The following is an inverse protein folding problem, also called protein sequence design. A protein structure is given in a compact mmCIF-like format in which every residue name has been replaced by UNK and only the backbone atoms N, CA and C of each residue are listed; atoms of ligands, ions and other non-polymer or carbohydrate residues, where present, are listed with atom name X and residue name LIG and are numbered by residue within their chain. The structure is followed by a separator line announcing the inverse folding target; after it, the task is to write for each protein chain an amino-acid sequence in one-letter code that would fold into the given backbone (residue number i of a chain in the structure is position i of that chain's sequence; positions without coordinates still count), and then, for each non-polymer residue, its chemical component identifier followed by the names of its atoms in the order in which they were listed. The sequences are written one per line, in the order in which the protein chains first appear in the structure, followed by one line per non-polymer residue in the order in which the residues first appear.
data_IF_862800441335
#
_entry.id   IF_862800441335
#
_cell.length_a   1.000
_cell.length_b   1.000
_cell.length_c   1.000
_cell.angle_alpha   90.00
_cell.angle_beta   90.00
_cell.angle_gamma   90.00
#
_symmetry.space_group_name_H-M   'P 1'
#
loop_
_entity.id
_entity.type
_entity.pdbx_description
1 polymer ?
#
# COMPACT_ATOMS: atom_id res chain seq x y z
N UNK A 1 -19.70 49.67 -23.09
CA UNK A 1 -19.01 48.59 -23.01
C UNK A 1 -20.03 47.51 -22.11
N UNK A 2 -20.75 46.63 -22.04
CA UNK A 2 -21.32 45.80 -20.71
C UNK A 2 -20.16 44.81 -20.78
N UNK A 3 -19.77 44.69 -19.74
CA UNK A 3 -18.71 43.61 -19.09
C UNK A 3 -19.88 41.94 -19.39
N UNK A 4 -18.91 41.39 -19.92
CA UNK A 4 -20.01 39.95 -20.05
C UNK A 4 -19.39 39.60 -18.66
N UNK A 5 -20.64 39.00 -18.06
CA UNK A 5 -20.51 38.29 -16.95
C UNK A 5 -20.04 36.78 -16.93
N UNK A 6 -19.16 36.58 -16.51
CA UNK A 6 -18.86 35.10 -16.46
C UNK A 6 -19.58 34.02 -16.33
N UNK A 7 -20.31 33.60 -16.25
CA UNK A 7 -21.45 32.60 -16.18
C UNK A 7 -21.14 30.99 -15.84
N UNK A 8 -21.16 31.02 -14.83
CA UNK A 8 -20.71 29.98 -14.17
C UNK A 8 -21.65 28.48 -15.17
N UNK A 9 -20.56 28.21 -16.18
CA UNK A 9 -21.28 27.10 -17.04
C UNK A 9 -21.41 25.56 -16.36
N UNK A 10 -22.51 24.73 -16.06
CA UNK A 10 -22.74 24.04 -15.38
C UNK A 10 -22.15 22.49 -15.99
N UNK A 11 -21.41 21.72 -15.54
CA UNK A 11 -20.57 20.73 -16.15
C UNK A 11 -21.39 19.48 -16.37
N UNK A 12 -22.76 19.19 -16.01
CA UNK A 12 -23.82 18.57 -16.45
C UNK A 12 -23.99 19.12 -17.72
N UNK A 13 -24.17 20.03 -18.40
CA UNK A 13 -24.33 20.45 -19.95
C UNK A 13 -23.49 20.13 -20.97
N UNK A 14 -22.14 19.69 -20.36
CA UNK A 14 -21.33 19.21 -21.68
C UNK A 14 -21.26 17.78 -22.28
N UNK A 15 -22.30 16.91 -21.13
CA UNK A 15 -22.74 15.79 -21.25
C UNK A 15 -24.01 15.29 -22.59
N UNK A 16 -24.67 16.50 -22.31
CA UNK A 16 -25.59 17.12 -23.57
C UNK A 16 -25.11 17.37 -24.97
N UNK A 17 -23.97 17.69 -25.10
CA UNK A 17 -23.34 17.93 -26.48
C UNK A 17 -22.72 16.76 -26.85
N UNK A 18 -22.32 15.77 -25.36
CA UNK A 18 -21.35 14.53 -26.20
C UNK A 18 -22.72 13.91 -26.82
N UNK A 19 -23.95 13.80 -25.80
CA UNK A 19 -24.92 12.87 -26.48
C UNK A 19 -25.44 13.27 -28.20
N UNK A 20 -25.01 14.86 -28.40
CA UNK A 20 -25.70 14.95 -29.41
C UNK A 20 -24.66 15.23 -30.60
N UNK A 21 -23.82 15.13 -30.11
CA UNK A 21 -22.08 13.97 -31.00
C UNK A 21 -22.16 12.39 -31.15
N UNK A 22 -22.42 11.74 -30.37
CA UNK A 22 -22.30 10.47 -30.83
C UNK A 22 -23.72 10.10 -31.01
N UNK A 23 -25.06 10.58 -31.32
CA UNK A 23 -25.90 10.51 -31.52
C UNK A 23 -26.11 11.49 -33.22
N UNK A 24 -25.01 11.95 -33.63
CA UNK A 24 -25.48 13.16 -34.67
C UNK A 24 -26.50 13.68 -34.58
N UNK A 25 -27.27 13.83 -33.34
CA UNK A 25 -28.61 15.29 -33.65
C UNK A 25 -27.98 16.21 -34.00
N UNK A 26 -28.47 17.06 -35.30
CA UNK A 26 -28.67 18.37 -35.44
C UNK A 26 -29.61 19.24 -34.72
N UNK A 27 -30.22 18.85 -34.35
CA UNK A 27 -31.15 19.82 -33.83
C UNK A 27 -31.62 19.61 -31.72
N UNK A 28 -31.58 20.37 -30.98
CA UNK A 28 -32.12 20.22 -29.61
C UNK A 28 -33.47 19.79 -29.67
N UNK A 29 -34.58 20.08 -30.57
CA UNK A 29 -35.38 19.04 -30.47
C UNK A 29 -35.29 17.45 -30.71
N UNK A 30 -34.53 17.34 -31.44
CA UNK A 30 -34.00 15.91 -31.49
C UNK A 30 -33.15 15.70 -30.65
N UNK A 31 -32.64 16.01 -29.84
CA UNK A 31 -31.94 15.96 -28.40
C UNK A 31 -32.81 15.84 -27.20
N UNK A 32 -34.02 16.35 -27.40
CA UNK A 32 -35.24 16.49 -26.29
C UNK A 32 -35.74 15.15 -26.69
N UNK A 33 -36.18 14.76 -27.64
CA UNK A 33 -36.86 13.70 -28.33
C UNK A 33 -36.33 12.10 -27.61
N UNK A 34 -34.94 12.07 -27.74
CA UNK A 34 -33.91 11.08 -27.39
C UNK A 34 -33.74 10.91 -25.81
N UNK A 35 -33.73 12.10 -25.07
CA UNK A 35 -34.12 12.27 -24.13
C UNK A 35 -35.34 12.28 -23.23
N UNK A 36 -36.35 12.31 -24.19
CA UNK A 36 -37.64 12.09 -23.38
C UNK A 36 -38.53 13.61 -23.04
N UNK A 37 -37.43 14.62 -22.96
CA UNK A 37 -38.29 15.63 -22.45
C UNK A 37 -38.93 16.84 -23.63
N UNK A 38 -39.23 17.90 -22.67
CA UNK A 38 -39.64 18.95 -24.04
C UNK A 38 -38.13 20.04 -24.52
N UNK A 39 -38.11 20.65 -25.59
CA UNK A 39 -37.15 21.02 -26.40
C UNK A 39 -36.87 22.19 -25.60
N UNK A 40 -38.00 23.08 -24.76
CA UNK A 40 -37.42 24.42 -23.88
C UNK A 40 -36.02 23.90 -22.33
N UNK A 41 -36.50 22.29 -21.77
CA UNK A 41 -35.57 22.22 -20.88
C UNK A 41 -34.37 21.59 -21.37
N UNK A 42 -34.12 21.29 -22.66
CA UNK A 42 -33.07 20.62 -23.62
C UNK A 42 -32.36 21.39 -23.54
N UNK A 43 -32.74 22.76 -24.25
CA UNK A 43 -32.13 23.42 -24.18
C UNK A 43 -31.70 24.60 -23.26
N UNK A 44 -32.21 24.65 -21.98
CA UNK A 44 -32.17 25.28 -20.81
C UNK A 44 -30.52 24.80 -20.35
N UNK A 45 -30.64 22.69 -19.79
CA UNK A 45 -29.83 22.64 -19.28
C UNK A 45 -28.42 22.53 -20.36
N UNK A 46 -28.69 22.30 -21.77
CA UNK A 46 -27.46 22.12 -23.15
C UNK A 46 -26.96 23.72 -22.46
N UNK A 47 -27.70 25.07 -22.33
CA UNK A 47 -26.47 26.50 -22.06
C UNK A 47 -26.41 25.93 -20.74
N UNK A 48 -25.95 25.10 -19.58
CA UNK A 48 -25.78 25.22 -18.36
C UNK A 48 -26.99 26.54 -17.54
N UNK A 49 -28.03 26.29 -18.09
CA UNK A 49 -29.14 27.60 -16.95
C UNK A 49 -29.79 26.17 -16.33
N UNK A 50 -29.86 25.26 -16.31
CA UNK A 50 -30.92 24.53 -15.68
C UNK A 50 -29.77 23.30 -15.28
N UNK A 51 -30.41 22.36 -14.27
CA UNK A 51 -29.51 20.88 -13.74
C UNK A 51 -30.80 20.47 -13.86
N UNK A 52 -30.62 19.06 -14.57
CA UNK A 52 -31.19 18.25 -14.97
C UNK A 52 -31.31 17.34 -13.90
N UNK A 53 -32.82 16.56 -13.32
CA UNK A 53 -33.75 15.92 -12.87
C UNK A 53 -32.69 14.50 -12.59
N UNK A 54 -32.75 13.81 -11.24
CA UNK A 54 -32.36 12.68 -10.89
C UNK A 54 -32.57 11.66 -11.99
N UNK A 55 -33.65 11.45 -12.30
CA UNK A 55 -34.23 10.65 -13.66
C UNK A 55 -33.72 10.96 -15.02
N UNK A 56 -33.03 12.11 -15.11
CA UNK A 56 -32.77 12.27 -16.30
C UNK A 56 -30.82 12.07 -16.43
N UNK A 57 -30.47 12.58 -15.18
CA UNK A 57 -29.33 12.04 -15.32
C UNK A 57 -29.09 10.46 -15.17
N UNK A 58 -29.84 9.64 -15.27
CA UNK A 58 -29.49 8.16 -15.10
C UNK A 58 -29.80 8.09 -16.18
N UNK A 59 -30.83 8.63 -17.52
CA UNK A 59 -30.43 8.04 -18.81
C UNK A 59 -29.52 9.08 -19.37
N UNK A 60 -29.36 10.00 -19.45
CA UNK A 60 -28.28 10.75 -19.76
C UNK A 60 -27.10 9.80 -19.65
N UNK A 61 -26.40 9.19 -18.42
CA UNK A 61 -25.72 8.04 -18.22
C UNK A 61 -25.44 6.62 -19.01
N UNK A 62 -27.39 6.60 -19.10
CA UNK A 62 -27.10 4.66 -20.04
C UNK A 62 -27.10 5.00 -21.54
N UNK A 63 -27.03 6.41 -21.69
CA UNK A 63 -27.01 6.71 -23.50
C UNK A 63 -25.65 6.90 -23.81
N UNK A 64 -24.62 7.51 -22.24
CA UNK A 64 -23.51 7.82 -22.69
C UNK A 64 -22.65 6.78 -22.16
N UNK A 65 -23.14 5.13 -21.68
CA UNK A 65 -22.54 4.00 -21.16
C UNK A 65 -21.40 4.43 -20.10
N UNK A 66 -21.89 5.63 -19.29
CA UNK A 66 -21.33 6.16 -18.16
C UNK A 66 -22.27 5.68 -16.92
N UNK A 67 -21.05 5.98 -15.49
CA UNK A 67 -22.57 5.58 -14.65
C UNK A 67 -23.05 6.80 -14.00
N UNK A 68 -24.45 6.14 -13.73
CA UNK A 68 -25.62 7.18 -13.29
C UNK A 68 -25.00 7.86 -11.75
N UNK A 69 -24.14 6.98 -10.84
CA UNK A 69 -23.90 7.68 -9.95
C UNK A 69 -23.37 8.84 -9.98
N UNK A 70 -22.42 9.36 -11.28
CA UNK A 70 -21.28 10.35 -11.41
C UNK A 70 -22.14 11.14 -11.98
N UNK A 71 -22.63 11.22 -13.00
CA UNK A 71 -23.64 12.02 -13.40
C UNK A 71 -24.63 12.77 -12.61
N UNK A 72 -25.28 11.78 -11.09
CA UNK A 72 -26.14 12.68 -10.25
C UNK A 72 -25.43 13.45 -9.13
N UNK A 73 -23.94 13.26 -8.96
CA UNK A 73 -22.88 13.87 -7.99
C UNK A 73 -22.67 15.06 -8.73
N UNK A 74 -22.21 15.20 -9.89
CA UNK A 74 -22.36 16.48 -10.67
C UNK A 74 -23.16 17.50 -10.78
N UNK A 75 -24.57 17.01 -11.23
CA UNK A 75 -26.05 17.14 -11.20
C UNK A 75 -26.15 18.24 -9.64
N UNK A 76 -25.56 17.44 -8.38
CA UNK A 76 -25.61 18.27 -7.25
C UNK A 76 -24.76 18.88 -6.87
N UNK A 77 -23.52 19.00 -7.25
CA UNK A 77 -22.16 19.83 -7.01
C UNK A 77 -22.38 21.32 -8.14
N UNK A 78 -23.40 21.31 -8.95
CA UNK A 78 -23.61 21.82 -10.01
C UNK A 78 -24.71 22.91 -9.08
N UNK A 79 -25.53 22.60 -8.77
CA UNK A 79 -26.60 22.96 -8.12
C UNK A 79 -26.44 23.48 -7.04
N UNK A 80 -25.07 23.28 -6.03
CA UNK A 80 -24.73 23.57 -4.86
C UNK A 80 -24.14 25.17 -4.65
N UNK A 81 -24.39 25.58 -3.55
CA UNK A 81 -24.15 26.67 -3.26
C UNK A 81 -22.17 27.07 -3.80
N UNK A 82 -21.69 27.97 -3.35
CA UNK A 82 -20.34 27.81 -3.53
C UNK A 82 -19.26 27.34 -2.46
N UNK A 83 -19.82 27.31 -1.36
CA UNK A 83 -18.77 27.03 -0.28
C UNK A 83 -19.42 25.88 0.01
N UNK A 84 -19.96 24.56 -0.46
CA UNK A 84 -20.41 24.05 -0.41
C UNK A 84 -19.83 22.82 -1.64
N UNK A 85 -19.67 23.46 -2.80
CA UNK A 85 -19.25 22.92 -3.78
C UNK A 85 -17.83 21.94 -4.15
N UNK A 86 -17.08 22.27 -2.70
CA UNK A 86 -15.93 21.66 -2.83
C UNK A 86 -16.46 20.32 -2.04
N UNK A 87 -17.40 19.77 -1.00
CA UNK A 87 -17.72 18.99 -0.82
C UNK A 87 -18.41 17.98 -1.72
N UNK A 88 -19.28 18.34 -3.04
CA UNK A 88 -19.04 17.91 -3.70
C UNK A 88 -18.22 17.35 -4.53
N UNK A 89 -17.70 17.98 -4.78
CA UNK A 89 -16.24 17.37 -5.58
C UNK A 89 -15.60 16.26 -5.03
N UNK A 90 -15.01 16.59 -3.56
CA UNK A 90 -14.68 15.37 -2.59
C UNK A 90 -15.55 14.14 -3.21
N UNK A 91 -16.85 14.40 -3.36
CA UNK A 91 -17.63 13.22 -3.11
C UNK A 91 -17.86 12.31 -4.59
N UNK A 92 -17.49 13.36 -5.77
CA UNK A 92 -16.96 12.87 -7.25
C UNK A 92 -15.84 12.28 -7.36
N UNK A 93 -15.01 12.40 -6.49
CA UNK A 93 -13.68 11.74 -6.44
C UNK A 93 -13.69 10.59 -5.93
N UNK A 94 -14.08 10.76 -4.89
CA UNK A 94 -14.28 9.32 -4.17
C UNK A 94 -15.41 7.90 -4.71
N UNK A 95 -16.30 9.03 -5.46
CA UNK A 95 -16.89 7.82 -6.51
C UNK A 95 -15.99 7.69 -7.77
N UNK A 96 -15.61 8.13 -8.24
CA UNK A 96 -14.76 7.53 -9.63
C UNK A 96 -13.30 6.84 -8.57
N UNK A 97 -13.05 6.94 -7.53
CA UNK A 97 -12.08 5.71 -7.30
C UNK A 97 -13.22 4.51 -6.88
N UNK A 98 -14.20 4.61 -6.73
CA UNK A 98 -14.82 3.76 -6.31
C UNK A 98 -15.02 2.82 -7.39
N UNK A 99 -15.71 3.44 -8.62
CA UNK A 99 -15.55 2.68 -9.94
C UNK A 99 -14.59 2.22 -10.90
N UNK A 100 -13.21 3.54 -10.63
CA UNK A 100 -11.91 2.55 -11.11
C UNK A 100 -11.13 1.66 -10.62
N UNK A 101 -11.66 1.38 -8.96
CA UNK A 101 -11.19 0.49 -8.24
C UNK A 101 -11.22 -0.99 -8.93
N UNK A 102 -9.95 -1.54 -9.10
CA UNK A 102 -9.75 -2.68 -10.05
C UNK A 102 -11.65 -3.69 -9.54
N UNK A 103 -12.34 -4.64 -10.16
CA UNK A 103 -13.26 -5.20 -9.45
C UNK A 103 -13.07 -5.87 -8.40
N UNK A 104 -11.77 -6.29 -8.45
CA UNK A 104 -11.51 -7.04 -6.64
C UNK A 104 -9.86 -5.92 -6.18
N UNK A 105 -10.42 -5.01 -5.56
CA UNK A 105 -9.27 -4.83 -4.57
C UNK A 105 -8.95 -5.99 -3.21
N UNK A 106 -7.72 -6.86 -3.82
CA UNK A 106 -7.90 -7.62 -2.41
C UNK A 106 -7.52 -6.75 -1.10
N UNK A 107 -7.34 -5.42 -1.11
CA UNK A 107 -7.05 -5.11 0.03
C UNK A 107 -7.46 -3.37 0.18
N UNK A 108 -8.66 -3.31 0.82
CA UNK A 108 -9.48 -1.93 0.58
C UNK A 108 -8.93 -1.04 2.52
N UNK A 109 -7.54 -0.39 2.69
CA UNK A 109 -7.03 0.16 3.92
C UNK A 109 -8.49 0.93 4.08
N UNK A 110 -8.10 1.17 5.53
CA UNK A 110 -8.79 2.11 5.66
C UNK A 110 -8.83 3.59 5.74
N UNK A 111 -7.90 4.17 5.38
CA UNK A 111 -7.72 5.38 4.80
C UNK A 111 -8.75 6.04 3.46
N UNK A 112 -9.25 4.74 3.55
CA UNK A 112 -10.60 5.43 2.07
C UNK A 112 -11.67 5.67 3.24
N UNK A 113 -11.86 6.19 4.58
CA UNK A 113 -12.26 6.98 5.33
C UNK A 113 -11.86 8.51 5.37
N UNK A 114 -10.89 8.80 4.86
CA UNK A 114 -10.59 10.29 4.71
C UNK A 114 -9.92 10.96 3.61
N UNK A 115 -11.06 11.60 3.19
CA UNK A 115 -10.84 12.50 1.87
C UNK A 115 -9.73 13.33 1.67
N UNK A 116 -9.25 13.09 0.29
CA UNK A 116 -8.05 14.22 -0.46
C UNK A 116 -6.81 13.44 -0.76
N UNK A 117 -6.06 13.56 0.23
CA UNK A 117 -4.64 13.19 -0.17
C UNK A 117 -4.27 11.55 -0.28
N UNK A 118 -5.55 10.95 0.29
CA UNK A 118 -5.74 9.30 0.19
C UNK A 118 -5.77 8.82 -1.09
N UNK A 119 -6.52 9.72 -1.64
CA UNK A 119 -6.98 9.29 -3.32
C UNK A 119 -6.25 9.44 -4.48
N UNK A 120 -5.49 10.25 -4.87
CA UNK A 120 -4.29 10.45 -5.62
C UNK A 120 -2.98 9.67 -5.43
N UNK A 121 -3.24 8.89 -3.45
CA UNK A 121 -2.56 8.18 -3.59
C UNK A 121 -2.59 6.56 -3.99
N UNK A 122 -4.31 6.67 -3.93
CA UNK A 122 -5.05 5.50 -4.75
C UNK A 122 -4.55 5.23 -5.72
N UNK A 123 -4.91 6.37 -6.63
CA UNK A 123 -4.47 6.33 -8.31
C UNK A 123 -3.05 6.03 -8.77
N UNK A 124 -1.99 6.52 -7.38
CA UNK A 124 -0.62 6.45 -7.92
C UNK A 124 -0.34 5.24 -7.25
N UNK A 125 -1.05 3.82 -6.90
CA UNK A 125 -0.81 2.65 -6.67
C UNK A 125 -0.40 2.55 -5.51
N UNK A 126 0.24 3.41 -4.53
CA UNK A 126 0.65 3.84 -3.56
C UNK A 126 0.07 4.54 -2.40
N UNK A 127 -0.02 4.06 -1.27
CA UNK A 127 -0.24 4.63 -0.19
C UNK A 127 0.83 4.47 0.86
N UNK A 128 0.76 5.64 2.04
CA UNK A 128 1.84 6.13 3.03
C UNK A 128 0.90 6.07 4.22
N UNK A 129 1.65 5.59 5.13
CA UNK A 129 1.12 5.79 6.63
C UNK A 129 2.37 5.83 7.47
N UNK A 130 2.48 6.57 8.59
CA UNK A 130 2.97 7.06 9.54
C UNK A 130 2.45 6.59 11.25
N UNK A 131 3.65 6.89 11.74
CA UNK A 131 3.10 6.45 13.51
C UNK A 131 2.90 4.73 12.91
N UNK A 132 1.54 5.05 14.73
CA UNK A 132 1.08 3.99 14.72
C UNK A 132 0.26 2.97 13.56
N UNK A 133 -0.10 3.90 12.64
CA UNK A 133 -1.30 3.51 11.84
C UNK A 133 -0.06 2.40 10.73
N UNK A 134 1.30 2.60 10.47
CA UNK A 134 2.00 2.09 9.83
C UNK A 134 2.13 0.88 10.46
N UNK A 135 2.16 0.01 11.97
CA UNK A 135 1.84 -0.94 12.52
C UNK A 135 0.74 -1.65 12.08
N UNK A 136 -0.15 -1.11 12.87
CA UNK A 136 -1.72 -1.48 12.38
C UNK A 136 -2.00 -1.79 11.22
N UNK A 137 -1.44 -1.20 10.08
CA UNK A 137 -2.13 -1.50 8.71
C UNK A 137 -0.69 -3.08 8.10
N UNK A 138 0.71 -2.98 9.24
CA UNK A 138 1.20 -4.12 8.78
C UNK A 138 0.80 -5.19 8.94
N UNK A 139 -0.24 -5.53 10.17
CA UNK A 139 -1.04 -6.55 10.66
C UNK A 139 -2.25 -6.70 9.99
N UNK A 140 -2.62 -5.78 9.58
CA UNK A 140 -3.78 -6.03 8.87
C UNK A 140 -3.73 -6.60 7.83
N UNK A 141 -2.81 -6.63 6.53
CA UNK A 141 -2.55 -6.83 5.56
C UNK A 141 -1.92 -8.63 5.32
N UNK A 142 -1.68 -8.83 6.61
CA UNK A 142 -1.70 -10.23 7.19
C UNK A 142 -2.69 -11.23 7.18
N UNK A 143 -4.20 -10.56 7.81
CA UNK A 143 -5.12 -10.81 8.06
C UNK A 143 -6.21 -10.61 6.64
N UNK A 144 -5.70 -10.36 5.18
CA UNK A 144 -6.20 -10.57 3.83
C UNK A 144 -5.01 -11.04 2.91
N UNK A 145 -4.19 -11.31 3.19
CA UNK A 145 -3.38 -12.98 2.76
C UNK A 145 -3.74 -13.76 2.29
N UNK A 146 -4.27 -14.42 1.19
CA UNK A 146 -5.09 -15.83 0.91
C UNK A 146 -3.93 -16.98 0.62
N UNK A 147 -1.95 -16.54 0.00
CA UNK A 147 -1.78 -17.74 -0.29
C UNK A 147 -0.47 -17.42 0.22
N UNK A 148 0.28 -16.37 0.07
CA UNK A 148 1.71 -16.22 0.19
C UNK A 148 2.01 -14.72 0.73
N UNK A 149 2.89 -14.88 1.96
CA UNK A 149 3.95 -14.33 2.09
C UNK A 149 5.06 -14.49 2.22
N UNK A 150 5.87 -13.63 1.56
CA UNK A 150 7.15 -13.63 1.50
C UNK A 150 7.71 -11.87 1.87
N UNK A 151 8.96 -12.29 3.49
CA UNK A 151 9.37 -11.18 3.92
C UNK A 151 11.11 -11.08 4.07
N UNK A 152 11.65 -10.15 4.07
CA UNK A 152 12.76 -9.76 4.57
C UNK A 152 13.12 -8.74 5.27
N UNK A 153 14.11 -8.92 6.26
CA UNK A 153 13.87 -7.80 7.48
C UNK A 153 15.61 -7.98 7.92
N UNK A 154 16.27 -6.86 7.57
CA UNK A 154 17.29 -6.43 8.56
C UNK A 154 16.83 -6.10 10.05
N UNK A 155 16.05 -5.43 10.31
CA UNK A 155 15.38 -4.90 11.70
C UNK A 155 14.57 -5.81 12.06
N UNK A 156 14.93 -6.83 12.56
CA UNK A 156 13.47 -8.39 13.08
C UNK A 156 13.44 -7.76 14.44
N UNK A 157 14.38 -7.11 15.06
CA UNK A 157 13.47 -6.89 16.49
C UNK A 157 12.80 -6.20 17.00
N UNK A 158 11.64 -5.39 16.24
CA UNK A 158 10.36 -5.00 15.65
C UNK A 158 9.30 -6.14 16.17
N UNK A 159 10.00 -7.41 16.28
CA UNK A 159 8.77 -8.91 16.66
C UNK A 159 9.34 -9.20 17.90
N UNK A 160 10.28 -8.24 18.64
CA UNK A 160 10.72 -9.01 19.71
C UNK A 160 9.57 -8.94 20.71
N UNK A 161 9.05 -9.66 21.93
CA UNK A 161 8.40 -9.23 23.07
C UNK A 161 8.42 -8.36 23.72
N UNK A 162 7.70 -7.00 23.96
CA UNK A 162 7.77 -5.75 24.31
C UNK A 162 7.48 -4.98 23.47
N UNK A 163 7.94 -5.39 21.87
CA UNK A 163 8.48 -4.25 21.08
C UNK A 163 6.93 -4.26 19.93
N UNK A 164 6.80 -3.14 18.99
CA UNK A 164 5.79 -2.69 18.49
C UNK A 164 4.81 -3.67 17.53
N UNK A 165 5.09 -4.71 17.64
CA UNK A 165 4.39 -5.27 16.50
C UNK A 165 4.45 -6.32 17.20
N UNK A 166 5.03 -6.89 18.04
CA UNK A 166 4.48 -8.12 19.43
C UNK A 166 3.41 -7.65 20.02
N UNK A 167 2.21 -8.35 20.87
CA UNK A 167 2.28 -9.75 19.84
C UNK A 167 0.92 -9.95 18.94
N UNK A 168 0.80 -8.89 18.27
CA UNK A 168 -0.85 -8.54 17.26
C UNK A 168 -0.15 -9.25 16.11
N UNK A 169 1.26 -9.03 15.95
CA UNK A 169 2.07 -9.49 14.20
C UNK A 169 2.00 -10.60 14.30
N UNK A 170 2.40 -10.94 15.66
CA UNK A 170 1.99 -13.41 15.59
C UNK A 170 0.96 -13.50 15.58
N UNK A 171 0.30 -13.10 16.29
CA UNK A 171 -1.23 -13.82 16.41
C UNK A 171 -1.69 -13.66 15.25
N UNK A 172 -1.78 -12.72 14.22
CA UNK A 172 -2.13 -12.73 12.82
C UNK A 172 -1.50 -13.37 11.85
N UNK A 173 -0.16 -13.74 12.17
CA UNK A 173 0.51 -14.81 11.55
C UNK A 173 -0.16 -16.37 11.54
N UNK A 174 -0.17 -16.59 13.25
CA UNK A 174 -1.19 -17.47 13.72
C UNK A 174 -2.31 -18.11 12.68
N UNK A 175 -2.93 -16.71 12.32
CA UNK A 175 -3.95 -16.81 11.95
C UNK A 175 -3.73 -17.30 10.12
N UNK A 176 -3.49 -16.36 9.75
CA UNK A 176 -2.62 -16.92 8.45
C UNK A 176 -1.99 -18.15 7.99
N UNK A 177 -1.36 -18.78 9.01
CA UNK A 177 -1.23 -20.12 8.39
C UNK A 177 -2.44 -21.20 8.84
N UNK A 178 -3.38 -20.73 9.86
CA UNK A 178 -4.38 -21.63 9.96
C UNK A 178 -5.14 -21.42 8.94
N UNK A 179 -5.28 -20.66 8.07
CA UNK A 179 -5.95 -20.40 6.99
C UNK A 179 -4.87 -20.96 5.70
N UNK A 180 -4.12 -21.74 5.91
CA UNK A 180 -2.90 -22.19 5.05
C UNK A 180 -2.12 -21.42 4.12
N UNK A 181 -1.77 -20.17 4.38
CA UNK A 181 -1.43 -18.94 3.66
C UNK A 181 0.69 -19.72 4.21
N UNK A 182 1.09 -19.72 2.90
CA UNK A 182 2.43 -19.86 3.13
C UNK A 182 3.45 -18.64 3.67
N UNK A 183 4.18 -18.91 4.24
CA UNK A 183 4.49 -17.18 4.87
C UNK A 183 6.00 -18.00 5.16
N UNK A 184 6.89 -17.05 4.25
CA UNK A 184 8.30 -17.15 4.38
C UNK A 184 8.73 -15.85 4.88
N UNK A 185 10.19 -15.98 5.72
CA UNK A 185 10.54 -15.14 6.04
C UNK A 185 12.32 -15.22 6.48
N UNK A 186 12.86 -13.73 5.38
CA UNK A 186 14.70 -14.34 6.06
C UNK A 186 14.85 -12.88 6.44
N UNK A 187 15.62 -13.32 7.67
CA UNK A 187 16.61 -12.40 9.10
C UNK A 187 17.82 -11.92 8.12
N UNK A 188 17.95 -11.30 7.99
CA UNK A 188 19.54 -10.46 7.15
C UNK A 188 20.41 -10.21 8.64
N UNK A 189 21.33 -10.29 8.68
CA UNK A 189 22.04 -10.55 10.28
C UNK A 189 23.43 -9.85 10.10
N UNK A 190 23.60 -8.98 10.39
CA UNK A 190 25.13 -8.04 10.32
C UNK A 190 26.09 -8.61 11.33
N UNK A 191 27.58 -8.55 11.08
CA UNK A 191 28.43 -8.84 11.81
C UNK A 191 28.61 -8.30 12.73
N UNK A 192 27.96 -6.96 13.38
CA UNK A 192 28.43 -6.41 14.23
C UNK A 192 27.08 -6.79 14.83
N UNK A 193 25.55 -7.25 14.78
CA UNK A 193 24.89 -8.17 15.83
C UNK A 193 24.78 -9.11 15.68
N UNK A 194 25.75 -9.99 15.46
CA UNK A 194 26.38 -11.19 15.26
C UNK A 194 27.23 -11.59 16.66
N UNK A 195 28.09 -10.62 16.92
CA UNK A 195 28.85 -9.99 17.75
C UNK A 195 28.76 -10.18 19.14
N UNK A 196 27.34 -9.57 19.38
CA UNK A 196 26.68 -9.49 20.51
C UNK A 196 26.04 -10.15 21.00
N UNK A 197 26.08 -11.09 22.24
CA UNK A 197 25.73 -12.72 22.61
C UNK A 197 23.98 -12.19 22.84
N UNK A 198 23.74 -10.63 23.38
CA UNK A 198 22.11 -10.55 23.83
C UNK A 198 21.46 -10.41 22.16
N UNK A 199 21.91 -9.54 21.14
CA UNK A 199 21.64 -9.40 20.35
C UNK A 199 20.82 -10.76 19.90
N UNK A 200 22.28 -11.70 19.63
CA UNK A 200 21.78 -12.77 18.89
C UNK A 200 20.66 -13.91 19.74
N UNK A 201 20.68 -13.91 21.18
CA UNK A 201 19.54 -14.35 21.68
C UNK A 201 17.85 -13.96 21.52
N UNK A 202 18.23 -13.06 21.53
CA UNK A 202 17.20 -12.10 20.83
C UNK A 202 17.08 -12.74 19.36
N UNK A 203 17.61 -12.69 18.64
CA UNK A 203 17.13 -13.46 16.94
C UNK A 203 16.98 -14.72 17.09
N UNK A 204 17.66 -15.56 18.13
CA UNK A 204 17.61 -16.83 18.04
C UNK A 204 16.05 -16.90 18.92
N UNK A 205 15.33 -16.42 19.75
CA UNK A 205 13.74 -16.24 20.18
C UNK A 205 12.93 -16.12 19.26
N UNK A 206 13.35 -14.29 18.46
CA UNK A 206 12.25 -14.23 17.77
C UNK A 206 11.93 -15.69 16.12
N UNK A 207 13.30 -15.99 15.74
CA UNK A 207 13.09 -17.05 14.48
C UNK A 207 12.56 -18.70 15.20
N UNK A 208 12.80 -18.99 16.91
CA UNK A 208 12.02 -19.77 17.61
C UNK A 208 10.66 -19.84 17.35
N UNK A 209 10.07 -18.31 17.79
CA UNK A 209 8.31 -18.17 18.21
C UNK A 209 7.79 -17.84 17.02
N UNK A 210 8.40 -17.40 15.87
CA UNK A 210 7.95 -17.69 14.49
C UNK A 210 7.98 -18.88 13.79
N UNK A 211 8.73 -20.05 14.32
CA UNK A 211 9.16 -21.27 13.67
C UNK A 211 7.75 -21.84 14.36
N UNK A 212 8.01 -21.76 15.57
CA UNK A 212 6.57 -22.55 16.00
C UNK A 212 5.03 -22.45 15.70
N UNK A 213 5.32 -21.22 15.05
CA UNK A 213 3.51 -20.97 14.82
C UNK A 213 3.61 -21.28 12.85
N UNK A 214 4.35 -21.89 12.79
CA UNK A 214 4.25 -22.23 11.33
C UNK A 214 5.35 -21.65 10.34
N UNK A 215 5.37 -20.86 10.49
CA UNK A 215 6.64 -19.72 9.45
C UNK A 215 7.52 -20.28 8.91
N UNK A 216 8.34 -20.23 7.57
CA UNK A 216 9.35 -20.86 7.40
C UNK A 216 10.28 -19.86 7.59
N UNK A 217 11.41 -19.77 8.41
CA UNK A 217 12.70 -19.04 8.72
C UNK A 217 13.59 -19.38 8.04
N UNK A 218 14.09 -18.05 7.37
CA UNK A 218 15.31 -18.72 6.44
C UNK A 218 16.27 -17.65 7.52
N UNK A 219 17.85 -17.35 7.24
CA UNK A 219 18.55 -16.10 7.60
C UNK A 219 19.96 -16.24 6.65
N UNK A 220 20.20 -15.06 6.54
CA UNK A 220 21.51 -14.77 5.71
C UNK A 220 22.36 -14.29 6.72
N UNK A 221 24.06 -13.64 6.44
CA UNK A 221 24.51 -12.55 7.22
C UNK A 221 24.73 -12.07 5.88
N UNK A 222 24.55 -10.32 5.98
CA UNK A 222 24.34 -9.34 5.58
C UNK A 222 25.72 -9.14 4.42
N UNK A 223 26.91 -9.18 5.15
CA UNK A 223 28.46 -9.05 4.66
C UNK A 223 28.74 -10.43 3.22
N UNK A 224 27.93 -11.44 3.84
CA UNK A 224 28.42 -12.55 2.63
C UNK A 224 27.22 -12.19 1.41
N UNK A 225 26.03 -11.97 2.19
CA UNK A 225 25.04 -11.91 0.92
C UNK A 225 25.75 -10.58 -0.11
N UNK A 226 26.03 -9.47 -0.01
CA UNK A 226 26.76 -8.14 -0.74
C UNK A 226 27.47 -8.98 -1.65
N UNK A 227 27.75 -9.69 -1.61
CA UNK A 227 28.62 -10.76 -2.57
C UNK A 227 27.78 -10.93 -3.58
N UNK A 228 26.57 -11.32 -3.55
CA UNK A 228 25.59 -11.67 -4.40
C UNK A 228 24.90 -10.47 -5.00
N UNK A 229 25.12 -10.71 -6.96
CA UNK A 229 24.89 -9.64 -7.59
C UNK A 229 22.87 -9.27 -7.73
N UNK A 230 22.46 -10.40 -7.18
CA UNK A 230 21.45 -10.42 -7.12
C UNK A 230 20.27 -9.53 -5.73
N UNK A 231 20.99 -9.76 -4.28
CA UNK A 231 20.98 -8.98 -3.40
C UNK A 231 21.33 -7.16 -3.71
N UNK A 232 22.61 -7.38 -4.09
CA UNK A 232 22.94 -5.75 -4.60
C UNK A 232 22.16 -4.77 -5.20
N UNK A 233 21.48 -5.59 -6.35
CA UNK A 233 20.50 -5.27 -7.17
C UNK A 233 19.25 -4.45 -6.82
N UNK A 234 18.62 -6.08 -5.52
CA UNK A 234 17.51 -5.49 -4.57
C UNK A 234 18.01 -4.17 -3.87
N UNK A 235 19.17 -4.40 -3.21
CA UNK A 235 19.36 -3.04 -2.21
C UNK A 235 19.17 -1.80 -3.20
N UNK A 236 19.97 -1.47 -4.40
CA UNK A 236 19.92 -0.16 -4.71
C UNK A 236 18.37 -0.07 -5.50
N UNK A 237 17.26 -0.97 -5.97
CA UNK A 237 16.32 -1.18 -6.07
C UNK A 237 15.61 -0.12 -4.80
N UNK A 238 15.74 -0.89 -3.60
CA UNK A 238 15.23 -0.52 -2.23
C UNK A 238 15.43 0.93 -1.95
N UNK A 239 17.13 1.72 -2.71
CA UNK A 239 17.26 2.52 -1.71
C UNK A 239 16.68 3.57 -2.79
N UNK A 240 16.47 3.29 -4.01
CA UNK A 240 15.97 4.25 -5.35
C UNK A 240 14.35 4.44 -4.77
N UNK A 241 14.09 3.86 -3.98
CA UNK A 241 12.34 3.70 -4.01
C UNK A 241 12.40 4.28 -2.53
N UNK A 242 13.45 4.87 -1.73
CA UNK A 242 13.44 5.44 -0.58
C UNK A 242 12.92 5.09 0.52
N UNK A 243 13.35 3.08 0.79
CA UNK A 243 13.33 2.46 2.03
C UNK A 243 14.26 3.31 2.92
N UNK A 244 14.00 2.96 3.72
CA UNK A 244 15.27 3.17 5.17
C UNK A 244 16.26 2.31 5.07
N UNK A 245 17.12 2.43 5.70
CA UNK A 245 18.71 1.85 5.62
C UNK A 245 18.85 0.63 6.09
N UNK A 246 18.18 0.40 6.84
CA UNK A 246 17.85 -1.18 7.53
C UNK A 246 16.29 -1.53 6.68
N UNK A 247 16.65 -2.68 5.45
CA UNK A 247 15.30 -3.07 4.82
C UNK A 247 14.53 -4.27 5.42
N UNK A 248 13.53 -3.54 5.04
CA UNK A 248 12.54 -4.72 5.88
C UNK A 248 11.48 -4.44 4.73
N UNK A 249 10.77 -5.41 4.48
CA UNK A 249 9.89 -5.67 3.51
C UNK A 249 9.13 -7.02 3.53
N UNK A 250 7.60 -6.68 2.65
CA UNK A 250 6.95 -7.97 3.01
C UNK A 250 5.97 -7.98 2.03
N UNK A 251 5.86 -9.00 0.66
CA UNK A 251 5.05 -9.20 -0.56
C UNK A 251 4.04 -10.12 0.00
N UNK A 252 2.42 -9.58 -0.63
CA UNK A 252 1.57 -10.69 -0.25
C UNK A 252 1.31 -10.92 -1.27
N UNK A 253 0.58 -12.34 -1.90
CA UNK A 253 0.52 -12.97 -2.73
C UNK A 253 1.06 -12.25 -4.03
N UNK A 254 1.62 -12.17 -4.20
CA UNK A 254 3.05 -11.20 -4.79
C UNK A 254 1.99 -10.23 -5.90
N UNK A 255 1.51 -9.77 -5.04
CA UNK A 255 0.72 -8.34 -5.64
C UNK A 255 0.90 -7.06 -4.76
N UNK A 256 0.92 -7.03 -3.54
CA UNK A 256 1.16 -5.96 -3.06
C UNK A 256 1.96 -6.19 -2.09
N UNK A 257 3.06 -5.05 -2.27
CA UNK A 257 4.34 -4.57 -1.67
C UNK A 257 4.18 -3.95 -0.08
N UNK A 258 5.03 -4.39 0.81
CA UNK A 258 5.20 -3.51 2.46
C UNK A 258 6.73 -3.67 1.96
N UNK A 259 6.94 -1.72 2.50
CA UNK A 259 8.12 -2.45 2.86
C UNK A 259 8.54 -0.24 3.62
N UNK A 260 9.45 -0.42 4.53
CA UNK A 260 9.67 0.53 5.69
C UNK A 260 10.24 1.59 4.60
N UNK A 261 9.92 2.78 5.06
CA UNK A 261 10.94 3.73 4.49
C UNK A 261 11.16 4.73 5.83
N UNK A 262 11.24 4.59 7.12
CA UNK A 262 11.86 5.30 8.10
C UNK A 262 11.29 4.57 9.33
N UNK A 263 12.19 4.73 10.19
CA UNK A 263 12.12 4.14 11.68
C UNK A 263 11.99 5.23 12.60
N UNK A 264 11.54 5.32 13.77
CA UNK A 264 11.51 5.65 15.10
C UNK A 264 11.04 5.29 16.48
N UNK A 265 12.07 6.23 17.35
CA UNK A 265 11.92 5.72 18.73
C UNK A 265 10.60 6.86 19.25
N UNK A 266 9.46 5.51 19.82
CA UNK A 266 8.65 6.11 20.72
C UNK A 266 8.90 5.75 21.89
N UNK A 267 8.46 6.71 23.13
CA UNK A 267 8.11 5.70 24.74
C UNK A 267 6.81 4.86 24.83
N UNK A 268 6.95 3.79 24.99
CA UNK A 268 6.15 3.11 25.84
C UNK A 268 6.14 3.14 27.66
N UNK A 269 4.32 3.03 27.32
CA UNK A 269 3.94 3.62 29.03
C UNK A 269 3.94 4.87 29.91
N UNK A 270 2.92 5.19 30.06
CA UNK A 270 2.66 6.70 30.31
C UNK A 270 3.03 6.73 31.88
N UNK A 271 2.95 5.56 32.85
CA UNK A 271 3.12 5.89 34.38
C UNK A 271 4.65 4.86 34.67
N UNK A 272 5.62 5.79 35.14
CA UNK A 272 6.95 5.42 35.41
C UNK A 272 8.20 5.71 34.36
N UNK A 273 8.86 5.28 34.42
CA UNK A 273 10.44 5.61 33.34
C UNK A 273 9.75 4.94 31.78
N UNK A 274 9.67 5.89 31.09
CA UNK A 274 9.19 4.85 29.42
C UNK A 274 10.21 4.40 28.95
N UNK A 275 9.98 3.46 28.29
CA UNK A 275 10.75 2.18 28.01
C UNK A 275 11.24 2.46 26.66
N UNK A 276 11.72 3.24 25.79
CA UNK A 276 12.30 3.54 24.14
C UNK A 276 11.50 2.24 23.31
N UNK A 277 10.85 1.96 22.35
CA UNK A 277 10.79 1.06 22.01
C UNK A 277 10.78 1.19 20.25
N UNK A 278 11.47 0.26 19.49
CA UNK A 278 11.75 1.26 18.07
C UNK A 278 10.37 0.67 16.97
N UNK A 279 9.85 1.75 16.13
CA UNK A 279 8.47 1.17 15.19
C UNK A 279 8.79 1.58 13.94
N UNK A 280 8.04 1.02 13.03
CA UNK A 280 7.84 1.58 11.26
C UNK A 280 7.35 2.83 11.92
N UNK A 281 7.98 3.97 11.53
CA UNK A 281 7.29 5.12 11.57
C UNK A 281 7.08 5.67 10.13
N UNK A 282 7.44 5.13 9.46
CA UNK A 282 6.68 5.44 8.19
C UNK A 282 6.51 4.53 7.18
N UNK A 283 5.68 3.44 6.59
CA UNK A 283 5.53 2.53 5.38
C UNK A 283 4.82 2.76 4.22
N UNK A 284 5.45 2.21 3.92
CA UNK A 284 4.65 2.52 2.25
C UNK A 284 3.87 1.20 1.72
N UNK A 285 3.00 1.16 1.47
CA UNK A 285 2.02 -0.24 0.79
C UNK A 285 1.82 0.18 -0.74
N UNK A 286 2.15 -0.45 -1.69
CA UNK A 286 2.03 -0.18 -2.95
C UNK A 286 1.52 -1.96 -4.04
N UNK A 287 1.11 -1.84 -5.01
CA UNK A 287 0.88 -2.20 -5.67
C UNK A 287 1.53 -1.76 -7.54
N UNK A 288 2.31 -1.19 -7.41
CA UNK A 288 2.34 -0.79 -8.90
C UNK A 288 3.56 -1.82 -9.11
N UNK A 289 3.66 -2.00 -10.69
CA UNK A 289 3.66 -3.59 -11.14
C UNK A 289 4.95 -3.15 -10.93
N UNK A 290 6.28 -2.27 -11.47
CA UNK A 290 7.22 -1.86 -11.72
C UNK A 290 8.43 -2.24 -9.77
N UNK A 291 7.53 -1.70 -8.94
CA UNK A 291 8.27 -1.46 -7.72
C UNK A 291 7.95 -3.25 -7.27
N UNK A 292 6.43 -3.75 -7.66
CA UNK A 292 6.46 -4.84 -6.89
C UNK A 292 7.49 -6.02 -7.95
N UNK A 293 7.84 -5.93 -9.26
CA UNK A 293 8.76 -6.57 -9.42
C UNK A 293 10.22 -6.43 -8.95
N UNK A 294 10.47 -5.17 -8.86
CA UNK A 294 12.03 -5.04 -8.47
C UNK A 294 12.40 -4.67 -7.23
N UNK A 295 11.63 -5.41 -6.04
CA UNK A 295 11.28 -5.46 -4.64
C UNK A 295 11.04 -6.90 -4.30
N UNK A 296 10.82 -7.34 -5.21
CA UNK A 296 10.55 -9.17 -4.98
C UNK A 296 11.47 -10.10 -3.78
N UNK A 297 11.08 -10.13 -2.97
CA UNK A 297 12.05 -10.51 -1.81
C UNK A 297 12.35 -12.60 -2.43
N UNK A 298 11.23 -12.98 -3.10
CA UNK A 298 11.21 -14.33 -3.48
C UNK A 298 12.90 -15.05 -4.34
N UNK A 299 13.07 -14.25 -5.01
CA UNK A 299 14.71 -14.81 -5.49
C UNK A 299 15.53 -14.59 -4.78
N UNK A 300 15.85 -14.13 -3.03
CA UNK A 300 16.44 -14.66 -2.25
C UNK A 300 16.04 -15.70 -1.36
N UNK A 301 15.24 -16.39 -1.27
CA UNK A 301 14.85 -18.13 -0.62
C UNK A 301 15.76 -18.88 -1.06
N UNK A 302 15.85 -18.44 -2.95
CA UNK A 302 16.54 -19.91 -3.64
C UNK A 302 18.07 -19.42 -3.62
N UNK A 303 18.82 -18.73 -3.00
CA UNK A 303 20.16 -18.40 -2.62
C UNK A 303 20.68 -19.69 -1.89
N UNK A 304 20.81 -20.69 -2.02
CA UNK A 304 20.88 -21.49 -0.75
C UNK A 304 22.34 -21.21 -0.42
N UNK A 305 23.33 -20.56 -1.16
CA UNK A 305 24.75 -20.42 -0.68
C UNK A 305 24.70 -19.69 1.00
N UNK A 306 24.19 -18.49 0.05
CA UNK A 306 24.08 -17.17 1.58
C UNK A 306 22.58 -17.45 2.64
N UNK A 307 21.60 -18.04 1.93
CA UNK A 307 20.44 -17.92 2.50
C UNK A 307 19.99 -19.23 3.25
N UNK A 308 20.23 -19.52 4.36
CA UNK A 308 20.20 -20.80 5.15
C UNK A 308 18.51 -20.85 5.82
N UNK A 309 18.58 -22.20 5.73
CA UNK A 309 16.79 -22.43 6.47
C UNK A 309 17.04 -22.56 8.10
N UNK A 310 16.42 -21.72 8.71
CA UNK A 310 16.20 -22.10 10.19
C UNK A 310 15.84 -22.94 11.03
N UNK A 311 16.33 -24.13 10.78
CA UNK A 311 15.53 -25.54 11.75
C UNK A 311 15.76 -25.46 13.42
N UNK A 312 16.43 -25.13 14.07
CA UNK A 312 16.99 -25.21 15.35
C UNK A 312 18.19 -24.23 15.72
N UNK A 313 18.25 -23.86 16.92
CA UNK A 313 19.42 -23.20 16.99
C UNK A 313 20.76 -23.69 16.98
N UNK A 314 21.89 -24.57 16.85
CA UNK A 314 22.47 -25.35 16.96
C UNK A 314 23.64 -25.25 15.91
N UNK A 315 22.36 -25.48 14.51
CA UNK A 315 23.08 -24.95 13.04
C UNK A 315 23.22 -23.42 12.96
N UNK A 316 22.27 -22.94 13.25
CA UNK A 316 22.59 -21.43 13.47
C UNK A 316 23.94 -20.79 13.91
N UNK A 317 24.09 -21.78 15.34
CA UNK A 317 25.20 -20.92 16.17
C UNK A 317 26.79 -21.54 15.38
N UNK A 318 26.60 -22.78 14.58
CA UNK A 318 27.71 -22.98 14.40
C UNK A 318 28.23 -22.34 12.90
N UNK A 319 26.84 -21.88 12.11
CA UNK A 319 26.98 -21.12 10.84
C UNK A 319 27.74 -19.62 11.13
N UNK A 320 27.00 -18.75 12.46
CA UNK A 320 27.34 -17.68 12.85
C UNK A 320 29.19 -17.76 13.07
N UNK A 321 29.50 -18.79 13.77
CA UNK A 321 30.90 -19.06 14.28
C UNK A 321 31.49 -19.28 13.14
N UNK A 322 31.20 -19.88 11.98
CA UNK A 322 31.86 -20.04 10.68
C UNK A 322 32.04 -18.32 10.12
N UNK A 323 31.27 -17.31 10.29
CA UNK A 323 30.41 -16.54 9.17
C UNK A 323 31.58 -15.14 10.28
N UNK A 324 31.71 -15.33 11.53
CA UNK A 324 32.67 -14.79 12.66
C UNK A 324 34.17 -14.56 12.06
N UNK A 325 33.98 -16.02 12.18
CA UNK A 325 35.58 -16.09 11.99
C UNK A 325 36.35 -15.54 10.67
N UNK A 326 35.58 -16.24 9.38
CA UNK A 326 36.13 -15.85 7.89
C UNK A 326 35.78 -14.31 7.72
N UNK A 327 34.76 -13.66 8.59
CA UNK A 327 34.85 -12.00 8.62
C UNK A 327 35.64 -11.43 9.55
N UNK A 328 36.69 -12.16 10.33
CA UNK A 328 37.37 -11.57 11.09
C UNK A 328 38.64 -11.94 10.27
N UNK A 329 38.91 -12.34 9.52
CA UNK A 329 40.29 -13.33 8.43
C UNK A 329 40.62 -12.19 7.38
N UNK A 330 38.48 -12.02 6.81
CA UNK A 330 38.80 -11.19 5.95
C UNK A 330 39.29 -9.36 6.27
N UNK A 331 39.16 -9.54 7.76
CA UNK A 331 38.83 -7.50 7.94
C UNK A 331 40.27 -7.41 8.56
N UNK A 332 41.37 -8.80 8.57
CA UNK A 332 42.28 -7.99 9.32
C UNK A 332 43.30 -9.36 8.07
N UNK A 333 43.55 -9.40 7.15
CA UNK A 333 44.47 -9.51 6.29
C UNK A 333 45.74 -10.08 6.61
N UNK A 334 46.74 -9.88 7.92
CA UNK A 334 47.76 -9.66 8.43
C UNK A 334 47.98 -10.79 9.91
N UNK A 335 47.93 -11.83 9.63
CA UNK A 335 48.19 -13.17 10.24
C UNK A 335 48.65 -13.93 9.73
#
# INVERSE_FOLDING_TARGET
MKKAKGGSSYEIARYLIEIKERYQLASDYALADKLGIAQPEANLIRRGLKVPRPELCIKIAHLLDRNPVELLLIAQRDKAPARAKEYWTLALTAVDVMLHVPKRPRYLPKKVEAIGQELKQVEAQSLTYEGAAANAEAVRLVETAEHSIDALMERWNIWKKGEALYPNYLLANQAAVRRKVRIRRLLILTAAQMHEQATVADAVQVMEDQRRVGIEIFYAFREDLVQSPTFQRLEDDFRTYGAAEDMNAAMFDREVLIFSQRYGTVPLGMVGTPIPITMINRLQITWKPDMVRALDPAPLFDMTRYVFEYRSPLPFHEQRERFIVSFRELSNPAL
#
